data_IF_055387312272
#
_entry.id   IF_055387312272
#
_cell.length_a   1.000
_cell.length_b   1.000
_cell.length_c   1.000
_cell.angle_alpha   90.00
_cell.angle_beta   90.00
_cell.angle_gamma   90.00
#
_symmetry.space_group_name_H-M   'P 1'
#
loop_
_entity.id
_entity.type
_entity.pdbx_description
1 polymer ?
#
# COMPACT_ATOMS: atom_id res chain seq x y z
N UNK A 1 27.40 7.59 25.33
CA UNK A 1 27.65 6.81 26.92
C UNK A 1 26.74 5.17 26.98
N UNK A 2 27.56 4.25 26.84
CA UNK A 2 27.20 3.09 26.28
C UNK A 2 26.95 2.68 28.01
N UNK A 3 25.58 2.01 28.10
CA UNK A 3 25.32 1.09 29.11
C UNK A 3 24.89 0.04 28.70
N UNK A 4 26.07 -0.90 29.30
CA UNK A 4 25.97 -2.32 28.93
C UNK A 4 25.18 -3.09 30.26
N UNK A 5 24.14 -3.71 29.93
CA UNK A 5 23.77 -4.80 30.88
C UNK A 5 23.55 -6.16 30.14
N UNK A 6 23.35 -7.20 31.15
CA UNK A 6 23.67 -8.08 30.69
C UNK A 6 22.20 -8.89 30.43
N UNK A 7 22.14 -9.24 29.69
CA UNK A 7 20.71 -10.57 29.74
C UNK A 7 19.40 -9.96 29.28
N UNK A 8 19.23 -9.19 28.56
CA UNK A 8 17.64 -8.68 27.85
C UNK A 8 17.74 -8.00 26.87
N UNK A 9 17.15 -8.68 26.06
CA UNK A 9 17.10 -7.52 24.51
C UNK A 9 15.73 -7.17 24.39
N UNK A 10 15.74 -5.83 24.68
CA UNK A 10 14.51 -4.64 24.42
C UNK A 10 14.23 -4.92 23.00
N UNK A 11 14.54 -5.27 21.77
CA UNK A 11 14.26 -5.22 20.49
C UNK A 11 12.89 -6.20 20.23
N UNK A 12 12.58 -6.63 20.64
CA UNK A 12 11.28 -7.77 20.36
C UNK A 12 9.61 -6.94 21.19
N UNK A 13 9.89 -6.25 22.76
CA UNK A 13 8.94 -5.60 22.98
C UNK A 13 8.68 -4.59 22.38
N UNK A 14 9.43 -3.70 21.77
CA UNK A 14 8.93 -2.58 21.22
C UNK A 14 8.29 -2.44 19.66
N UNK A 15 8.77 -3.06 19.05
CA UNK A 15 8.21 -3.27 17.58
C UNK A 15 6.71 -3.64 17.29
N UNK A 16 6.06 -4.39 18.88
CA UNK A 16 4.54 -4.66 18.20
C UNK A 16 3.91 -3.18 19.10
N UNK A 17 4.27 -2.35 20.00
CA UNK A 17 3.74 -0.81 20.35
C UNK A 17 3.92 0.34 19.99
N UNK A 18 4.03 0.18 18.72
CA UNK A 18 4.44 1.93 17.79
C UNK A 18 3.54 1.65 16.65
N UNK A 19 2.89 0.93 16.67
CA UNK A 19 2.28 0.89 15.40
C UNK A 19 0.25 1.29 16.12
N UNK A 20 0.29 2.04 17.13
CA UNK A 20 -1.03 2.39 17.30
C UNK A 20 -1.02 3.49 17.88
N UNK A 21 -1.29 4.63 17.41
CA UNK A 21 -1.39 6.17 17.48
C UNK A 21 -1.62 6.03 19.80
N UNK A 22 -1.00 7.35 20.12
CA UNK A 22 -0.74 7.86 21.50
C UNK A 22 -1.31 6.72 22.18
N UNK A 23 0.35 6.08 23.06
CA UNK A 23 0.66 5.45 24.06
C UNK A 23 1.14 5.87 25.27
N UNK A 24 0.62 5.75 26.48
CA UNK A 24 1.36 6.44 27.16
C UNK A 24 2.24 4.58 28.09
N UNK A 25 3.49 4.40 27.68
CA UNK A 25 4.24 3.16 27.73
C UNK A 25 4.59 3.47 29.71
N UNK A 26 3.62 2.48 30.45
CA UNK A 26 4.27 2.24 31.79
C UNK A 26 5.50 1.22 31.83
N UNK A 27 6.66 1.68 31.71
CA UNK A 27 8.04 0.58 31.68
C UNK A 27 7.87 0.97 33.64
N UNK A 28 7.91 -0.17 34.34
CA UNK A 28 8.31 -0.19 35.76
C UNK A 28 9.75 -1.31 35.88
N UNK A 29 10.90 -0.28 36.24
CA UNK A 29 11.91 -1.11 36.81
C UNK A 29 12.31 -0.85 37.67
N UNK A 30 12.77 -1.46 39.07
CA UNK A 30 12.70 -0.25 40.34
C UNK A 30 12.25 0.30 40.67
N UNK A 31 12.56 1.62 41.52
CA UNK A 31 11.65 2.72 41.39
C UNK A 31 11.79 3.94 40.24
N UNK A 32 11.50 3.18 39.19
CA UNK A 32 11.28 4.27 38.12
C UNK A 32 10.56 3.74 37.39
N UNK A 33 9.24 4.68 36.75
CA UNK A 33 8.95 5.46 36.28
C UNK A 33 8.05 5.88 35.05
N UNK A 34 8.00 6.46 34.23
CA UNK A 34 6.65 6.74 33.18
C UNK A 34 7.37 6.88 32.26
N UNK A 35 7.37 7.33 31.32
CA UNK A 35 7.83 7.57 29.57
C UNK A 35 6.64 7.72 28.90
N UNK A 36 6.39 8.91 28.18
CA UNK A 36 5.83 9.33 26.67
C UNK A 36 6.17 9.55 25.98
N UNK A 37 5.81 8.98 25.20
CA UNK A 37 5.99 8.90 23.39
C UNK A 37 5.19 9.82 22.68
N UNK A 38 6.12 10.85 22.24
CA UNK A 38 4.90 11.84 21.41
C UNK A 38 5.76 12.05 20.29
N UNK A 39 5.05 12.72 18.75
CA UNK A 39 5.38 13.13 17.83
C UNK A 39 5.48 14.72 17.48
N UNK A 40 6.74 15.38 17.24
CA UNK A 40 7.09 16.11 16.81
C UNK A 40 7.72 16.93 15.73
N UNK A 41 7.07 17.10 14.82
CA UNK A 41 7.72 17.88 13.94
C UNK A 41 8.96 17.04 12.97
N UNK A 42 8.32 15.57 12.79
CA UNK A 42 8.92 14.55 12.03
C UNK A 42 9.94 14.01 13.23
N UNK A 43 9.88 13.95 14.37
CA UNK A 43 10.97 13.17 15.05
C UNK A 43 9.52 12.62 16.51
N UNK A 44 10.64 11.01 16.77
CA UNK A 44 9.78 10.33 17.73
C UNK A 44 10.63 11.01 19.12
N UNK A 45 9.98 11.20 20.37
CA UNK A 45 10.39 11.72 21.66
C UNK A 45 9.83 11.00 22.76
N UNK A 46 10.72 10.00 23.29
CA UNK A 46 10.75 9.73 24.53
C UNK A 46 11.23 10.76 25.91
N UNK A 47 9.91 10.67 26.49
CA UNK A 47 10.34 12.02 27.79
C UNK A 47 10.37 10.73 29.12
N UNK A 48 11.39 10.81 29.44
CA UNK A 48 11.48 9.59 30.63
C UNK A 48 11.49 10.94 32.10
N UNK A 49 10.87 10.38 32.79
CA UNK A 49 10.42 10.67 34.28
C UNK A 49 10.97 10.34 35.00
N UNK A 50 11.85 10.79 36.08
CA UNK A 50 12.10 9.61 37.28
C UNK A 50 11.76 10.39 38.40
N UNK A 51 10.84 9.48 39.27
CA UNK A 51 10.82 9.65 40.20
C UNK A 51 11.50 8.96 41.43
N UNK A 52 12.31 10.09 42.38
CA UNK A 52 13.06 9.18 43.62
C UNK A 52 11.83 9.53 44.83
N UNK A 53 11.54 8.33 45.84
CA UNK A 53 10.97 8.50 46.36
C UNK A 53 11.85 8.74 47.83
N UNK A 54 12.02 10.84 47.92
CA UNK A 54 12.75 11.23 48.94
C UNK A 54 11.65 12.62 49.17
N UNK A 55 11.72 12.82 50.11
CA UNK A 55 10.69 14.45 50.74
C UNK A 55 10.75 15.47 50.13
N UNK A 56 11.94 15.40 49.41
CA UNK A 56 12.41 16.93 48.48
C UNK A 56 12.10 16.56 46.87
N UNK A 57 10.99 16.51 46.46
CA UNK A 57 10.96 16.20 45.00
C UNK A 57 10.98 17.36 43.97
N UNK A 58 12.42 17.52 43.59
CA UNK A 58 12.77 17.86 42.35
C UNK A 58 12.37 17.19 40.96
N UNK A 59 11.11 17.73 40.19
CA UNK A 59 11.17 17.54 39.00
C UNK A 59 12.64 17.72 37.72
N UNK A 60 13.09 16.57 37.41
CA UNK A 60 13.92 17.15 36.34
C UNK A 60 12.94 16.99 35.11
N UNK A 61 13.13 17.62 34.37
CA UNK A 61 12.50 17.49 33.12
C UNK A 61 13.94 16.74 32.22
N UNK A 62 14.49 16.06 31.55
CA UNK A 62 15.62 15.69 30.44
C UNK A 62 14.68 15.22 29.28
N UNK A 63 14.55 15.87 28.30
CA UNK A 63 14.39 15.41 27.23
C UNK A 63 15.61 15.10 26.90
N UNK A 64 15.62 13.98 26.12
CA UNK A 64 16.80 13.23 25.45
C UNK A 64 15.68 13.06 24.26
N UNK A 65 17.03 13.90 23.24
CA UNK A 65 16.83 13.59 22.12
C UNK A 65 17.39 11.84 21.44
N UNK A 66 16.49 10.89 21.71
CA UNK A 66 16.95 9.68 21.15
C UNK A 66 16.90 9.98 19.43
N UNK A 67 18.28 9.94 19.10
CA UNK A 67 18.33 9.58 17.74
C UNK A 67 18.01 8.73 17.37
N UNK A 68 16.94 8.67 16.14
CA UNK A 68 16.21 7.46 15.26
C UNK A 68 17.27 6.24 16.34
N UNK A 69 16.76 5.56 16.88
CA UNK A 69 17.79 4.29 16.91
C UNK A 69 16.95 3.06 16.03
N UNK A 70 15.97 3.42 15.13
CA UNK A 70 16.21 2.75 13.77
C UNK A 70 16.08 3.75 12.89
N UNK A 71 16.81 3.27 11.45
CA UNK A 71 17.09 4.03 10.33
C UNK A 71 15.26 4.46 10.08
N UNK A 72 15.44 5.53 10.34
CA UNK A 72 13.66 6.23 9.37
C UNK A 72 14.03 5.81 8.29
N UNK A 73 12.82 4.74 7.78
CA UNK A 73 12.92 4.01 6.31
C UNK A 73 12.66 5.61 5.47
N UNK A 74 14.01 6.23 5.17
CA UNK A 74 14.21 6.77 4.49
C UNK A 74 13.80 6.08 2.84
N UNK A 75 12.21 5.93 2.75
CA UNK A 75 12.14 5.12 1.29
C UNK A 75 12.79 5.26 0.26
N UNK A 76 12.92 4.70 -0.65
CA UNK A 76 13.38 4.36 -2.08
C UNK A 76 13.10 5.23 -3.04
N UNK A 77 13.47 6.48 -3.21
CA UNK A 77 13.23 7.86 -3.88
C UNK A 77 12.51 7.02 -5.43
N UNK A 78 11.30 7.44 -5.47
CA UNK A 78 10.77 7.11 -7.11
C UNK A 78 11.55 7.11 -8.08
N UNK A 79 13.20 7.22 -8.15
CA UNK A 79 13.93 7.24 -9.25
C UNK A 79 15.02 6.02 -8.92
N UNK A 80 14.73 5.54 -7.56
CA UNK A 80 15.51 4.01 -7.19
C UNK A 80 15.22 3.01 -7.41
N UNK A 81 13.46 3.00 -7.49
CA UNK A 81 12.67 1.88 -7.68
C UNK A 81 12.76 1.12 -8.97
N UNK A 82 13.16 1.30 -10.15
CA UNK A 82 13.68 0.79 -11.41
C UNK A 82 14.78 0.14 -11.11
N UNK A 83 15.60 0.89 -10.55
CA UNK A 83 16.84 0.03 -10.31
C UNK A 83 16.97 -1.18 -9.09
N UNK A 84 16.33 -1.05 -8.07
CA UNK A 84 15.82 -1.80 -7.17
C UNK A 84 15.02 -2.73 -8.01
N UNK A 85 13.56 -2.87 -8.61
CA UNK A 85 13.11 -3.66 -9.40
C UNK A 85 13.39 -4.64 -9.88
N UNK A 86 14.90 -4.43 -10.56
CA UNK A 86 16.10 -4.96 -11.06
C UNK A 86 16.44 -6.51 -10.37
N UNK A 87 16.51 -6.40 -9.15
CA UNK A 87 16.91 -7.38 -8.11
C UNK A 87 15.73 -8.09 -7.75
N UNK A 88 15.16 -7.92 -8.18
CA UNK A 88 13.24 -8.32 -7.78
C UNK A 88 13.23 -9.96 -8.95
N UNK A 89 13.54 -11.39 -8.35
CA UNK A 89 13.28 -12.15 -9.75
C UNK A 89 12.29 -13.14 -9.20
N UNK A 90 11.50 -13.14 -10.24
CA UNK A 90 10.24 -14.26 -10.11
C UNK A 90 10.76 -15.94 -10.94
N UNK A 91 10.23 -16.78 -10.40
CA UNK A 91 11.04 -18.13 -10.91
C UNK A 91 9.62 -19.07 -10.74
N UNK A 92 9.16 -19.30 -11.71
CA UNK A 92 8.69 -20.10 -11.88
C UNK A 92 8.70 -21.79 -11.78
N UNK A 93 8.70 -22.52 -11.27
CA UNK A 93 9.10 -24.03 -10.94
C UNK A 93 8.71 -25.16 -11.66
N UNK A 94 8.90 -25.99 -12.73
CA UNK A 94 7.94 -26.60 -13.57
C UNK A 94 6.46 -26.50 -13.91
N UNK A 95 6.14 -25.50 -14.73
CA UNK A 95 5.64 -24.66 -15.22
C UNK A 95 4.85 -25.73 -15.98
N UNK A 96 3.69 -26.16 -16.09
CA UNK A 96 2.96 -27.21 -16.98
C UNK A 96 1.94 -26.50 -18.22
N UNK A 97 1.44 -25.35 -17.88
CA UNK A 97 0.97 -24.29 -19.08
C UNK A 97 1.75 -23.28 -19.44
N UNK A 98 2.19 -23.11 -20.90
CA UNK A 98 2.95 -22.07 -21.64
C UNK A 98 2.03 -20.65 -20.96
N UNK A 99 0.70 -20.58 -21.51
CA UNK A 99 -0.15 -19.75 -20.89
C UNK A 99 0.10 -19.19 -19.48
N UNK A 100 0.33 -19.49 -18.40
CA UNK A 100 0.84 -19.05 -17.48
C UNK A 100 2.11 -18.66 -16.77
N UNK A 101 3.19 -18.95 -17.87
CA UNK A 101 4.46 -18.58 -17.66
C UNK A 101 3.56 -17.12 -18.88
N UNK A 102 3.29 -16.90 -19.54
CA UNK A 102 2.75 -15.34 -20.53
C UNK A 102 2.03 -14.37 -19.78
N UNK A 103 1.30 -15.24 -18.91
CA UNK A 103 0.35 -14.63 -18.17
C UNK A 103 1.16 -13.88 -16.46
N UNK A 104 2.30 -14.73 -16.14
CA UNK A 104 2.76 -14.29 -15.09
C UNK A 104 3.95 -12.84 -15.90
N UNK A 105 4.53 -13.39 -16.74
CA UNK A 105 5.23 -12.10 -17.54
C UNK A 105 4.42 -10.99 -17.72
N UNK A 106 3.00 -10.70 -17.85
CA UNK A 106 2.32 -9.81 -17.94
C UNK A 106 2.29 -9.11 -16.54
N UNK A 107 2.28 -10.01 -15.72
CA UNK A 107 1.74 -9.63 -14.68
C UNK A 107 3.02 -8.68 -13.64
N UNK A 108 4.31 -9.68 -13.76
CA UNK A 108 5.44 -8.42 -13.40
C UNK A 108 5.75 -7.37 -13.88
N UNK A 109 5.49 -7.49 -15.38
CA UNK A 109 5.98 -6.50 -15.75
C UNK A 109 4.70 -5.09 -15.69
N UNK A 110 3.43 -5.45 -15.40
CA UNK A 110 2.64 -4.51 -14.81
C UNK A 110 2.96 -3.97 -13.46
N UNK A 111 3.55 -4.44 -12.63
CA UNK A 111 4.12 -4.11 -11.75
C UNK A 111 6.08 -3.62 -11.51
N UNK A 112 6.10 -3.19 -12.42
CA UNK A 112 7.89 -2.60 -12.88
C UNK A 112 8.62 -3.48 -13.03
N UNK A 113 8.58 -5.10 -12.97
CA UNK A 113 9.38 -5.58 -12.72
C UNK A 113 10.29 -6.88 -14.24
N UNK A 114 10.81 -7.05 -14.15
CA UNK A 114 11.34 -7.77 -15.56
C UNK A 114 11.98 -9.04 -15.55
N UNK A 115 12.99 -9.74 -14.36
CA UNK A 115 13.48 -10.70 -14.05
C UNK A 115 12.72 -12.15 -13.92
N UNK A 116 11.95 -12.24 -14.66
CA UNK A 116 11.79 -13.57 -15.05
C UNK A 116 12.08 -15.33 -15.16
N UNK A 117 12.47 -15.67 -14.45
CA UNK A 117 13.39 -17.17 -14.51
C UNK A 117 12.20 -18.35 -14.77
N UNK A 118 12.41 -19.49 -15.55
CA UNK A 118 11.61 -20.54 -15.81
C UNK A 118 12.14 -22.10 -15.26
N UNK A 119 12.14 -22.65 -14.55
CA UNK A 119 12.84 -23.51 -14.00
C UNK A 119 12.53 -25.12 -14.53
N UNK A 120 13.22 -25.87 -15.58
CA UNK A 120 12.23 -26.94 -16.18
C UNK A 120 11.02 -26.61 -16.63
N UNK A 121 10.56 -26.47 -17.53
CA UNK A 121 9.12 -26.21 -18.29
C UNK A 121 8.77 -27.00 -18.89
N UNK A 122 7.79 -27.94 -18.83
CA UNK A 122 7.02 -28.70 -19.40
C UNK A 122 7.13 -28.76 -21.20
N UNK A 123 7.13 -27.78 -21.24
CA UNK A 123 7.13 -27.33 -22.78
C UNK A 123 7.86 -25.92 -23.10
N UNK A 124 9.38 -26.26 -23.27
CA UNK A 124 10.74 -25.69 -23.71
C UNK A 124 10.62 -24.50 -24.48
N UNK A 125 9.59 -24.75 -25.66
CA UNK A 125 9.55 -23.69 -26.88
C UNK A 125 8.65 -22.77 -26.17
N UNK A 126 8.05 -22.39 -24.58
CA UNK A 126 6.92 -21.44 -24.31
C UNK A 126 7.15 -20.20 -25.05
N UNK A 127 8.23 -19.97 -25.48
CA UNK A 127 8.30 -17.95 -25.63
C UNK A 127 7.81 -17.61 -27.00
N UNK A 128 7.67 -19.32 -27.95
CA UNK A 128 7.32 -18.97 -29.34
C UNK A 128 5.65 -19.46 -29.43
N UNK A 129 5.22 -20.59 -27.98
CA UNK A 129 3.76 -20.69 -27.99
C UNK A 129 2.89 -19.97 -27.93
N UNK A 130 1.42 -19.62 -29.14
CA UNK A 130 0.74 -19.07 -29.35
C UNK A 130 -0.15 -18.25 -27.99
N UNK A 131 -0.37 -19.28 -26.81
CA UNK A 131 -1.31 -19.04 -25.92
C UNK A 131 -0.18 -17.95 -24.72
N UNK A 132 1.18 -17.91 -24.64
CA UNK A 132 1.85 -17.59 -23.50
C UNK A 132 2.32 -16.28 -24.29
N UNK A 133 2.00 -16.10 -26.22
CA UNK A 133 2.29 -14.73 -26.36
C UNK A 133 0.80 -14.18 -26.34
N UNK A 134 -0.11 -14.96 -26.60
CA UNK A 134 -1.03 -14.14 -26.65
C UNK A 134 -1.81 -13.42 -25.18
N UNK A 135 -1.03 -14.27 -24.29
CA UNK A 135 -1.23 -13.74 -22.93
C UNK A 135 -0.07 -12.72 -22.02
N UNK A 136 0.68 -12.52 -22.35
CA UNK A 136 1.63 -11.98 -22.56
C UNK A 136 1.38 -10.61 -23.05
N UNK A 137 0.21 -10.56 -23.87
CA UNK A 137 0.24 -9.09 -24.88
C UNK A 137 1.13 -8.20 -24.86
N UNK A 138 0.95 -7.44 -24.28
CA UNK A 138 2.55 -6.18 -24.36
C UNK A 138 3.54 -6.36 -23.83
N UNK A 139 3.72 -7.58 -23.09
CA UNK A 139 4.69 -7.52 -22.09
C UNK A 139 5.41 -9.01 -22.56
N UNK A 140 5.33 -9.38 -24.18
CA UNK A 140 6.34 -9.89 -25.18
C UNK A 140 7.93 -10.35 -24.67
N UNK A 141 8.12 -9.02 -24.33
CA UNK A 141 9.58 -8.87 -24.05
C UNK A 141 10.13 -9.10 -22.90
N UNK A 142 9.24 -9.56 -21.41
CA UNK A 142 9.39 -9.92 -20.42
C UNK A 142 9.70 -11.82 -21.03
N UNK A 143 8.75 -11.91 -21.57
CA UNK A 143 8.41 -13.19 -21.78
C UNK A 143 9.46 -13.80 -22.93
N UNK A 144 10.50 -12.99 -23.90
CA UNK A 144 11.03 -12.99 -24.38
C UNK A 144 13.29 -13.10 -23.91
N UNK A 145 12.80 -12.00 -23.07
CA UNK A 145 13.93 -12.14 -21.72
C UNK A 145 14.31 -13.55 -20.80
N UNK A 146 13.15 -14.36 -20.47
CA UNK A 146 12.99 -14.86 -19.61
C UNK A 146 13.88 -15.71 -19.36
N UNK A 147 14.75 -16.66 -18.40
CA UNK A 147 16.02 -17.42 -18.78
C UNK A 147 14.91 -18.68 -18.88
N UNK A 148 15.45 -19.60 -19.01
CA UNK A 148 15.36 -21.17 -18.76
C UNK A 148 16.28 -21.69 -18.03
N UNK A 149 16.43 -22.01 -16.79
CA UNK A 149 17.34 -23.18 -16.14
C UNK A 149 16.53 -24.57 -16.03
N UNK A 150 17.22 -25.30 -15.65
CA UNK A 150 17.38 -26.98 -15.55
C UNK A 150 17.17 -27.47 -14.17
N UNK A 151 17.52 -26.34 -13.27
CA UNK A 151 17.36 -26.73 -11.72
C UNK A 151 17.09 -24.85 -11.29
N UNK A 152 16.35 -25.74 -10.35
CA UNK A 152 16.16 -24.52 -8.91
C UNK A 152 17.28 -23.78 -8.68
N UNK A 153 18.57 -24.84 -8.08
CA UNK A 153 19.78 -23.98 -7.59
C UNK A 153 20.02 -22.73 -8.77
N UNK A 154 20.41 -23.15 -9.93
CA UNK A 154 21.13 -22.24 -11.26
C UNK A 154 20.09 -21.28 -11.27
N UNK A 155 18.96 -21.22 -11.05
CA UNK A 155 17.91 -20.13 -11.09
C UNK A 155 17.57 -18.80 -9.86
N UNK A 156 18.67 -19.33 -8.92
CA UNK A 156 18.87 -19.05 -7.66
C UNK A 156 20.27 -18.31 -8.01
N UNK A 157 21.11 -18.79 -8.57
CA UNK A 157 22.48 -17.85 -8.53
C UNK A 157 22.30 -16.85 -8.18
N UNK A 158 23.29 -15.79 -6.92
CA UNK A 158 23.27 -14.51 -6.80
C UNK A 158 22.04 -13.93 -5.96
N UNK A 159 21.38 -14.88 -5.69
CA UNK A 159 20.53 -14.60 -4.91
C UNK A 159 20.47 -15.08 -3.56
N UNK A 160 20.23 -13.98 -2.40
CA UNK A 160 20.16 -13.60 -1.29
C UNK A 160 19.05 -14.01 -0.34
N UNK A 161 18.13 -13.62 -1.10
CA UNK A 161 16.90 -14.08 0.08
C UNK A 161 15.80 -14.70 -0.83
N UNK A 162 15.67 -15.72 -0.98
CA UNK A 162 14.98 -16.69 -1.90
C UNK A 162 13.60 -16.94 -0.68
N UNK A 163 11.99 -16.79 -1.42
CA UNK A 163 11.14 -16.65 -0.97
C UNK A 163 9.97 -18.09 -1.47
N UNK A 164 10.08 -18.85 -0.96
CA UNK A 164 8.82 -19.74 -1.48
C UNK A 164 7.51 -19.48 -1.39
N UNK A 165 6.59 -19.65 -2.48
CA UNK A 165 5.28 -19.22 -2.22
C UNK A 165 4.60 -20.57 -2.24
N UNK A 166 3.79 -20.80 -1.38
CA UNK A 166 2.76 -22.19 -0.61
C UNK A 166 1.48 -21.46 0.36
N UNK A 167 0.24 -22.40 -0.49
CA UNK A 167 -0.98 -21.94 -0.36
C UNK A 167 -1.00 -23.16 1.45
N UNK A 168 0.50 -23.80 1.97
CA UNK A 168 -0.10 -25.35 2.58
C UNK A 168 1.38 -24.90 3.76
N UNK A 169 0.79 -24.76 5.19
CA UNK A 169 2.06 -25.17 6.06
C UNK A 169 2.95 -26.43 5.89
N UNK A 170 3.99 -26.78 6.33
CA UNK A 170 4.83 -28.30 6.00
C UNK A 170 5.53 -28.19 7.19
N UNK A 171 5.43 -29.41 7.99
CA UNK A 171 6.16 -29.72 9.22
C UNK A 171 7.18 -28.81 9.95
N UNK A 172 8.12 -29.34 8.24
CA UNK A 172 9.35 -29.36 8.61
C UNK A 172 9.96 -28.40 7.51
N UNK A 173 9.11 -27.55 7.07
CA UNK A 173 9.25 -26.45 5.96
C UNK A 173 9.87 -25.44 6.54
N UNK A 174 10.02 -24.42 5.81
CA UNK A 174 10.76 -23.17 6.23
C UNK A 174 10.06 -22.14 7.07
N UNK A 175 10.46 -21.30 8.04
CA UNK A 175 9.28 -20.19 8.31
C UNK A 175 8.07 -19.93 7.76
N UNK A 176 6.89 -19.76 7.90
CA UNK A 176 5.55 -18.99 7.30
C UNK A 176 5.16 -17.75 7.11
N UNK A 177 5.45 -17.08 6.64
CA UNK A 177 4.27 -15.85 6.93
C UNK A 177 3.38 -15.44 5.90
N UNK A 178 2.61 -14.43 6.17
CA UNK A 178 1.98 -13.90 4.54
C UNK A 178 3.15 -13.11 3.50
N UNK A 179 2.38 -12.96 2.89
CA UNK A 179 2.72 -12.15 1.39
C UNK A 179 3.00 -10.86 2.04
N UNK A 180 2.79 -9.99 2.69
CA UNK A 180 3.07 -9.14 2.93
C UNK A 180 4.06 -8.89 4.01
N UNK A 181 4.56 -10.05 4.87
CA UNK A 181 5.34 -9.28 5.64
C UNK A 181 6.39 -10.13 4.96
N UNK A 182 6.46 -10.69 3.96
CA UNK A 182 7.53 -11.39 3.45
C UNK A 182 8.34 -10.28 2.26
N UNK A 183 7.06 -9.36 1.68
CA UNK A 183 7.73 -8.01 0.63
C UNK A 183 7.95 -7.12 1.83
N UNK A 184 7.56 -6.88 2.60
CA UNK A 184 8.37 -6.17 3.47
C UNK A 184 9.62 -6.71 4.39
N UNK A 185 9.89 -7.45 4.62
CA UNK A 185 11.37 -8.20 4.46
C UNK A 185 12.12 -8.29 3.34
N UNK A 186 11.66 -8.67 2.26
CA UNK A 186 12.38 -8.28 0.75
C UNK A 186 12.33 -7.19 0.25
N UNK A 187 11.78 -6.06 0.90
CA UNK A 187 12.21 -4.78 0.45
C UNK A 187 12.99 -4.24 1.61
N UNK A 188 13.28 -4.29 3.18
CA UNK A 188 14.48 -3.70 3.37
C UNK A 188 15.54 -5.20 3.26
N UNK A 189 15.74 -5.75 2.32
CA UNK A 189 17.04 -6.64 2.23
C UNK A 189 17.44 -5.87 0.64
N UNK A 190 17.04 -5.01 -0.13
CA UNK A 190 16.95 -4.43 -1.08
C UNK A 190 17.19 -2.65 -0.96
N UNK A 191 17.22 -2.03 0.56
CA UNK A 191 17.59 -0.92 0.65
C UNK A 191 19.05 -1.29 0.65
N UNK A 192 19.83 -2.53 1.06
CA UNK A 192 21.18 -2.48 1.03
C UNK A 192 21.46 -2.87 -0.33
N UNK A 193 22.31 -1.88 -0.72
CA UNK A 193 22.85 -2.19 -2.28
C UNK A 193 23.77 -3.16 -1.91
N UNK A 194 24.86 -4.12 -1.53
CA UNK A 194 25.27 -5.09 -1.35
C UNK A 194 24.26 -6.36 -0.89
N UNK A 195 23.24 -5.88 -0.37
CA UNK A 195 21.84 -7.11 0.05
C UNK A 195 22.07 -8.51 -1.24
N UNK A 196 22.21 -7.88 -2.29
CA UNK A 196 22.34 -9.43 -3.33
C UNK A 196 20.51 -8.85 -3.92
N UNK A 197 20.35 -9.78 -4.82
CA UNK A 197 19.02 -10.20 -5.36
C UNK A 197 17.93 -11.09 -4.64
N UNK A 198 16.76 -10.71 -4.54
CA UNK A 198 15.88 -11.46 -3.78
C UNK A 198 14.70 -12.25 -4.95
N UNK A 199 14.32 -13.54 -4.28
CA UNK A 199 13.40 -14.28 -5.74
C UNK A 199 12.20 -15.16 -4.95
N UNK A 200 11.34 -14.80 -5.46
CA UNK A 200 9.89 -15.34 -5.08
C UNK A 200 10.06 -16.31 -6.03
N UNK A 201 9.78 -17.75 -5.40
CA UNK A 201 9.26 -19.12 -6.00
C UNK A 201 8.29 -19.81 -6.31
N UNK A 202 7.84 -19.95 -6.81
CA UNK A 202 6.40 -20.54 -7.31
C UNK A 202 6.74 -21.68 -7.93
N UNK A 203 5.87 -22.76 -7.16
CA UNK A 203 5.45 -24.45 -8.09
C UNK A 203 5.30 -24.43 -8.70
N UNK A 204 4.43 -25.51 -8.84
CA UNK A 204 4.03 -26.17 -9.83
C UNK A 204 2.32 -25.92 -9.62
N UNK A 205 1.39 -25.85 -11.02
CA UNK A 205 -0.36 -25.56 -10.65
C UNK A 205 -0.61 -26.81 -9.90
N UNK A 206 -0.27 -27.83 -9.92
CA UNK A 206 -1.29 -29.22 -9.49
C UNK A 206 -0.70 -29.22 -7.71
N UNK A 207 0.73 -29.72 -7.79
CA UNK A 207 1.15 -29.92 -6.16
C UNK A 207 2.30 -28.71 -5.52
N UNK A 208 2.32 -27.62 -5.99
CA UNK A 208 3.50 -26.46 -5.51
C UNK A 208 4.83 -27.12 -6.15
N UNK A 209 5.69 -26.33 -4.59
CA UNK A 209 7.21 -26.46 -4.79
C UNK A 209 7.29 -28.00 -4.10
N UNK A 210 8.13 -28.80 -4.34
CA UNK A 210 8.54 -30.41 -2.81
C UNK A 210 9.51 -30.06 -1.80
N UNK A 211 9.73 -30.64 -0.68
CA UNK A 211 10.22 -30.17 0.05
C UNK A 211 11.75 -30.04 -0.45
N UNK A 212 12.30 -30.65 -1.48
CA UNK A 212 13.95 -30.30 -1.48
C UNK A 212 13.90 -28.93 -2.61
N UNK A 213 12.68 -28.47 -3.27
CA UNK A 213 12.42 -26.82 -3.56
C UNK A 213 12.40 -26.03 -2.53
N UNK A 214 11.71 -26.14 -1.63
CA UNK A 214 11.42 -25.32 -0.74
C UNK A 214 12.17 -25.04 0.31
N UNK A 215 13.48 -26.38 0.62
CA UNK A 215 14.89 -26.00 1.48
C UNK A 215 16.04 -25.34 0.98
N UNK A 216 15.28 -24.84 -0.15
CA UNK A 216 16.58 -23.79 -0.75
C UNK A 216 16.09 -22.59 -0.56
N UNK A 217 14.90 -22.20 0.07
CA UNK A 217 14.00 -20.74 0.44
C UNK A 217 14.62 -20.85 1.88
N UNK A 218 14.36 -19.29 2.52
CA UNK A 218 15.21 -19.24 3.57
C UNK A 218 13.43 -18.82 4.54
N UNK A 219 12.31 -18.73 3.55
CA UNK A 219 10.99 -18.77 4.30
C UNK A 219 10.18 -19.13 3.28
N UNK A 220 8.77 -19.41 3.77
CA UNK A 220 7.35 -19.20 2.95
C UNK A 220 6.80 -18.46 3.11
N UNK A 221 6.07 -17.85 1.78
CA UNK A 221 4.95 -16.93 1.68
C UNK A 221 3.48 -17.81 1.55
N UNK A 222 2.55 -17.09 2.10
CA UNK A 222 1.39 -18.11 1.81
C UNK A 222 0.42 -16.18 1.73
N UNK A 223 -0.42 -16.81 0.70
CA UNK A 223 -1.21 -15.77 0.14
C UNK A 223 -2.97 -15.91 1.25
N UNK A 224 -3.23 -14.70 1.40
CA UNK A 224 -4.39 -15.08 2.48
C UNK A 224 -5.80 -15.28 1.40
N UNK A 225 -6.35 -16.57 1.45
CA UNK A 225 -7.12 -16.82 0.53
C UNK A 225 -8.17 -17.24 0.88
N UNK A 226 -9.09 -18.03 0.84
CA UNK A 226 -10.61 -18.76 1.11
C UNK A 226 -9.62 -20.26 1.45
N UNK A 227 -10.05 -20.44 3.36
CA UNK A 227 -9.80 -21.85 3.57
C UNK A 227 -9.84 -22.85 2.76
N UNK A 228 -11.19 -22.72 2.53
CA UNK A 228 -12.03 -24.10 1.58
C UNK A 228 -11.58 -23.81 0.25
N UNK A 229 -10.49 -23.14 -0.33
CA UNK A 229 -10.05 -23.04 -1.70
C UNK A 229 -8.99 -22.36 -1.90
N UNK A 230 -7.53 -22.56 -1.37
CA UNK A 230 -6.54 -21.95 -0.84
C UNK A 230 -5.52 -21.78 -2.57
N UNK A 231 -5.72 -22.91 -2.98
CA UNK A 231 -5.25 -22.46 -4.38
C UNK A 231 -5.29 -21.55 -5.18
N UNK A 232 -4.72 -21.26 -5.45
CA UNK A 232 -4.58 -19.91 -7.04
C UNK A 232 -3.85 -20.25 -8.26
N UNK A 233 -4.26 -19.84 -8.85
CA UNK A 233 -3.60 -20.04 -10.54
C UNK A 233 -2.42 -19.50 -10.44
N UNK A 234 -1.36 -20.21 -10.68
CA UNK A 234 0.03 -19.80 -10.57
C UNK A 234 0.47 -18.24 -11.05
N UNK A 235 -0.17 -17.98 -12.44
CA UNK A 235 -0.03 -16.45 -12.45
C UNK A 235 -1.00 -15.50 -11.91
N UNK A 236 -1.77 -16.09 -10.93
CA UNK A 236 -3.04 -15.19 -9.99
C UNK A 236 -1.98 -14.75 -8.94
N UNK A 237 -1.03 -16.21 -8.66
CA UNK A 237 -0.38 -15.93 -7.31
C UNK A 237 0.75 -14.68 -7.30
N UNK A 238 1.58 -15.10 -9.11
CA UNK A 238 2.95 -14.47 -9.15
C UNK A 238 2.21 -12.67 -9.23
N UNK A 239 0.77 -12.59 -9.83
CA UNK A 239 0.29 -10.79 -9.76
C UNK A 239 0.29 -10.55 -8.43
N UNK A 240 -0.28 -11.75 -7.20
CA UNK A 240 -0.60 -10.79 -6.41
C UNK A 240 0.81 -10.33 -5.40
N UNK A 241 1.70 -11.29 -5.68
CA UNK A 241 3.09 -10.98 -5.40
C UNK A 241 3.29 -10.11 -5.77
N UNK A 242 3.73 -9.39 -6.64
CA UNK A 242 3.97 -8.62 -7.42
C UNK A 242 3.73 -7.28 -6.89
N UNK A 243 2.39 -7.07 -7.28
CA UNK A 243 1.41 -6.33 -6.59
C UNK A 243 2.29 -5.35 -5.05
N UNK A 244 2.03 -6.78 -4.54
CA UNK A 244 2.52 -6.45 -3.00
C UNK A 244 4.06 -6.22 -2.75
N UNK A 245 4.62 -6.53 -3.22
CA UNK A 245 6.21 -6.56 -3.49
C UNK A 245 6.13 -4.76 -4.35
N UNK A 246 5.76 -4.38 -5.10
CA UNK A 246 5.62 -2.81 -6.06
C UNK A 246 5.15 -1.69 -4.54
N UNK A 247 3.98 -2.24 -4.09
CA UNK A 247 3.52 -1.49 -2.74
C UNK A 247 4.50 -1.10 -1.57
N UNK A 248 5.06 -2.46 -1.68
CA UNK A 248 5.73 -1.84 -0.25
C UNK A 248 7.36 -1.28 -0.89
N UNK A 249 7.60 -1.44 -2.15
CA UNK A 249 9.00 -0.31 -2.33
C UNK A 249 7.92 0.85 -2.65
N UNK A 250 6.75 1.39 -2.65
CA UNK A 250 6.46 2.45 -2.64
C UNK A 250 6.03 2.82 -1.45
N UNK A 251 6.04 2.21 -0.21
CA UNK A 251 5.51 2.54 0.79
C UNK A 251 6.23 3.83 1.26
N UNK A 252 7.41 4.66 1.12
CA UNK A 252 8.10 5.02 1.58
C UNK A 252 7.37 6.78 0.48
N UNK A 253 7.18 6.31 -0.75
CA UNK A 253 7.28 7.33 -1.26
C UNK A 253 5.44 7.64 -1.97
N UNK A 254 4.90 7.20 -1.18
CA UNK A 254 3.46 7.38 -1.46
C UNK A 254 2.73 8.61 -0.12
N UNK A 255 2.71 10.11 -0.92
CA UNK A 255 1.96 11.06 -0.04
C UNK A 255 0.87 10.09 -0.31
N UNK A 256 -0.40 10.16 0.62
CA UNK A 256 -1.66 10.11 0.54
C UNK A 256 -2.04 10.94 -0.35
N UNK A 257 -3.01 10.04 -1.17
CA UNK A 257 -3.67 10.71 -2.51
C UNK A 257 -2.91 11.02 -3.99
N UNK A 258 -1.04 10.61 -3.94
CA UNK A 258 -0.76 10.93 -5.29
C UNK A 258 -0.74 9.50 -6.05
N UNK A 259 -1.66 10.34 -7.42
CA UNK A 259 -1.91 9.60 -8.53
C UNK A 259 -0.45 8.95 -9.41
N UNK A 260 -0.59 7.69 -10.27
CA UNK A 260 0.32 7.29 -11.01
C UNK A 260 0.63 8.05 -12.01
N UNK A 261 1.91 7.97 -12.56
CA UNK A 261 1.92 8.82 -13.63
C UNK A 261 1.13 9.03 -14.98
N UNK A 262 0.65 8.21 -14.85
CA UNK A 262 -0.44 8.06 -16.53
C UNK A 262 -1.66 8.33 -15.79
N UNK A 263 -2.01 8.16 -14.88
CA UNK A 263 -3.13 9.57 -14.02
C UNK A 263 -2.98 10.53 -14.01
N UNK A 264 -3.70 11.46 -14.67
CA UNK A 264 -3.57 13.22 -14.37
C UNK A 264 -5.12 13.68 -13.51
N UNK A 265 -4.80 14.55 -12.34
CA UNK A 265 -5.52 14.97 -11.73
C UNK A 265 -6.43 16.65 -12.37
N UNK A 266 -7.04 16.64 -12.89
CA UNK A 266 -7.81 18.06 -13.25
C UNK A 266 -7.75 19.09 -12.23
N UNK A 267 -6.99 19.98 -12.92
CA UNK A 267 -7.16 21.76 -11.63
C UNK A 267 -8.70 21.49 -10.85
N UNK A 268 -9.45 21.39 -11.64
CA UNK A 268 -10.54 21.30 -11.49
C UNK A 268 -10.96 20.00 -9.87
N UNK A 269 -10.57 19.31 -10.25
CA UNK A 269 -10.93 18.10 -9.32
C UNK A 269 -10.19 18.56 -7.56
N UNK A 270 -9.50 19.48 -8.06
CA UNK A 270 -9.34 20.13 -6.05
C UNK A 270 -10.22 20.47 -5.36
N UNK A 271 -9.94 19.83 -4.00
CA UNK A 271 -11.16 20.18 -3.21
C UNK A 271 -11.31 21.89 -2.62
N UNK A 272 -12.36 21.87 -3.07
CA UNK A 272 -13.32 23.06 -2.94
C UNK A 272 -12.73 23.93 -1.16
N UNK A 273 -12.12 25.02 -1.21
CA UNK A 273 -11.53 25.68 -0.42
C UNK A 273 -12.92 26.33 0.56
N UNK A 274 -12.73 26.09 2.52
CA UNK A 274 -13.71 25.96 3.13
C UNK A 274 -14.78 27.31 2.85
N UNK A 275 -13.87 28.65 2.43
CA UNK A 275 -15.19 29.84 1.97
C UNK A 275 -15.41 29.30 1.24
N UNK A 276 -15.57 29.21 -0.18
CA UNK A 276 -16.50 28.18 -1.36
C UNK A 276 -17.19 27.67 -0.79
N UNK A 277 -17.06 26.57 -0.18
CA UNK A 277 -18.16 25.57 0.67
C UNK A 277 -19.39 26.59 1.45
N UNK A 278 -18.84 27.04 1.96
CA UNK A 278 -19.82 28.26 3.17
C UNK A 278 -20.45 29.20 1.67
N UNK A 279 -19.99 29.20 0.94
CA UNK A 279 -20.55 30.52 0.27
C UNK A 279 -21.49 29.47 -0.81
N UNK A 280 -20.89 28.13 -1.16
CA UNK A 280 -22.51 27.56 -1.52
C UNK A 280 -23.92 27.00 -0.58
N UNK A 281 -23.41 26.71 0.35
CA UNK A 281 -24.49 26.70 1.59
C UNK A 281 -25.03 27.84 2.14
N UNK A 282 -24.87 29.22 1.55
CA UNK A 282 -25.04 30.19 1.83
C UNK A 282 -26.33 30.56 0.68
N UNK A 283 -25.70 29.91 -0.20
CA UNK A 283 -26.40 29.76 -1.91
C UNK A 283 -27.49 28.99 -1.81
N UNK A 284 -27.35 27.86 -1.06
CA UNK A 284 -28.44 26.63 -1.05
C UNK A 284 -29.71 26.92 -0.12
N UNK A 285 -29.40 27.53 0.82
CA UNK A 285 -30.40 27.92 1.97
C UNK A 285 -30.99 29.17 1.15
N UNK A 286 -30.67 30.01 0.00
CA UNK A 286 -31.32 31.31 -0.34
C UNK A 286 -32.07 30.10 -1.06
N UNK A 287 -31.84 29.35 -2.25
CA UNK A 287 -32.23 28.67 -3.16
C UNK A 287 -33.54 27.63 -2.45
N UNK A 288 -33.33 26.95 -1.44
CA UNK A 288 -34.30 26.33 -0.59
C UNK A 288 -35.29 27.34 -0.18
N UNK A 289 -35.05 28.95 0.37
CA UNK A 289 -36.21 29.20 0.50
C UNK A 289 -37.07 29.82 -0.37
N UNK A 290 -36.37 30.07 -1.67
CA UNK A 290 -36.75 30.59 -3.11
C UNK A 290 -38.24 29.40 -3.16
N UNK A 291 -37.67 28.56 -3.35
CA UNK A 291 -38.67 27.36 -4.01
C UNK A 291 -39.38 26.39 -2.59
N UNK A 292 -39.75 27.24 -1.63
CA UNK A 292 -40.53 26.83 -0.65
C UNK A 292 -40.21 25.69 0.29
N UNK A 293 -39.16 24.77 -0.04
CA UNK A 293 -38.43 24.08 0.27
C UNK A 293 -38.01 24.21 2.09
N UNK A 294 -37.53 25.41 2.21
CA UNK A 294 -37.27 25.87 3.30
C UNK A 294 -37.99 27.17 4.11
N UNK A 295 -38.77 26.92 5.43
CA UNK A 295 -39.24 27.98 6.23
C UNK A 295 -37.95 28.57 6.66
N UNK A 296 -38.17 29.62 6.32
CA UNK A 296 -36.76 30.56 7.52
C UNK A 296 -37.65 31.03 8.75
N UNK A 297 -38.89 30.93 9.03
CA UNK A 297 -39.71 30.90 10.44
C UNK A 297 -39.56 29.94 10.84
N UNK A 298 -39.75 28.32 10.56
CA UNK A 298 -39.13 26.81 10.98
C UNK A 298 -38.20 26.54 10.22
N UNK A 299 -37.03 26.59 10.41
CA UNK A 299 -36.11 25.93 9.20
C UNK A 299 -35.81 24.39 9.59
N UNK A 300 -36.36 23.69 10.56
CA UNK A 300 -36.02 22.24 10.97
C UNK A 300 -34.79 21.97 10.99
N UNK A 301 -34.33 20.86 10.50
CA UNK A 301 -32.92 20.14 10.59
C UNK A 301 -32.87 20.39 9.10
N UNK A 302 -33.33 20.72 8.12
CA UNK A 302 -33.25 20.45 6.34
C UNK A 302 -31.56 20.88 6.33
N UNK A 303 -31.27 22.54 6.53
CA UNK A 303 -29.66 22.83 6.50
C UNK A 303 -28.40 21.84 7.13
N UNK A 304 -28.83 21.66 8.60
CA UNK A 304 -27.76 20.61 9.14
C UNK A 304 -27.90 19.50 8.31
N UNK A 305 -28.78 18.76 7.55
CA UNK A 305 -29.34 17.54 6.78
C UNK A 305 -28.04 17.66 5.70
N UNK A 306 -28.71 18.65 5.08
CA UNK A 306 -27.71 19.07 4.42
C UNK A 306 -26.35 19.16 3.85
N UNK A 307 -25.87 20.13 4.94
CA UNK A 307 -24.44 19.73 5.60
C UNK A 307 -23.71 18.63 5.64
N UNK A 308 -24.69 17.79 6.26
CA UNK A 308 -24.39 16.75 6.67
C UNK A 308 -23.68 15.53 5.39
N UNK A 309 -24.54 15.64 4.00
CA UNK A 309 -24.67 15.30 3.16
C UNK A 309 -23.61 15.79 2.10
N UNK A 310 -23.67 16.80 1.88
CA UNK A 310 -22.28 17.38 1.03
C UNK A 310 -21.17 17.31 1.66
N UNK A 311 -20.94 17.44 3.02
CA UNK A 311 -19.52 17.07 3.82
C UNK A 311 -19.04 15.70 3.14
N UNK A 312 -20.04 14.58 3.17
CA UNK A 312 -18.82 13.32 3.09
C UNK A 312 -18.69 13.09 1.68
N UNK A 313 -19.23 14.16 0.54
CA UNK A 313 -18.84 13.99 -0.69
C UNK A 313 -17.20 14.80 -1.29
N UNK A 314 -16.69 15.07 0.41
CA UNK A 314 -15.42 15.75 -0.51
C UNK A 314 -15.37 16.70 -1.98
N UNK A 315 -16.34 17.80 -1.54
CA UNK A 315 -17.12 18.55 -2.29
C UNK A 315 -15.42 19.26 -3.04
N UNK A 316 -15.68 19.42 -4.50
CA UNK A 316 -14.70 19.43 -5.29
C UNK A 316 -14.96 21.58 -5.90
N UNK A 317 -14.35 22.41 -6.10
CA UNK A 317 -14.08 23.39 -6.30
C UNK A 317 -15.14 23.39 -7.48
N UNK A 318 -15.23 22.54 -9.13
CA UNK A 318 -15.70 22.40 -9.79
C UNK A 318 -17.40 22.18 -9.24
N UNK A 319 -17.25 21.02 -8.44
CA UNK A 319 -18.87 20.44 -8.54
C UNK A 319 -19.69 21.87 -7.41
N UNK A 320 -18.72 22.48 -6.24
CA UNK A 320 -19.27 24.06 -5.65
C UNK A 320 -19.68 25.00 -6.93
N UNK A 321 -19.01 25.31 -7.44
CA UNK A 321 -19.17 25.93 -8.90
C UNK A 321 -20.53 25.25 -9.61
N UNK A 322 -20.47 24.27 -10.32
CA UNK A 322 -21.67 23.71 -10.38
C UNK A 322 -23.03 23.73 -9.68
N UNK A 323 -22.83 23.25 -8.49
CA UNK A 323 -23.99 23.47 -7.27
C UNK A 323 -24.37 24.90 -7.16
N UNK A 324 -23.49 25.99 -7.01
CA UNK A 324 -24.08 27.22 -7.28
C UNK A 324 -24.77 27.69 -8.34
N UNK A 325 -24.43 27.24 -9.55
CA UNK A 325 -25.11 27.35 -10.65
C UNK A 325 -26.57 27.12 -10.55
N UNK A 326 -26.78 25.87 -9.90
CA UNK A 326 -28.31 25.24 -9.90
C UNK A 326 -29.10 26.08 -8.64
N UNK A 327 -28.55 26.55 -7.42
CA UNK A 327 -29.04 27.72 -6.35
C UNK A 327 -29.50 28.50 -7.55
N UNK A 328 -28.54 28.97 -8.46
CA UNK A 328 -28.96 30.51 -9.03
C UNK A 328 -30.27 30.36 -10.40
N UNK A 329 -30.13 29.15 -10.69
CA UNK A 329 -31.53 28.30 -11.98
C UNK A 329 -32.61 28.21 -10.94
N UNK A 330 -33.01 27.80 -9.69
CA UNK A 330 -33.78 27.86 -8.21
C UNK A 330 -34.34 29.37 -8.02
N UNK A 331 -33.03 30.24 -7.83
CA UNK A 331 -33.44 31.09 -7.10
C UNK A 331 -34.40 32.24 -8.70
N UNK A 332 -33.68 32.11 -9.51
CA UNK A 332 -34.80 32.87 -10.90
C UNK A 332 -36.07 32.69 -11.29
N UNK A 333 -37.00 33.47 -11.64
CA UNK A 333 -38.07 33.46 -11.79
C UNK A 333 -38.22 32.47 -12.85
N UNK A 334 -39.52 31.66 -13.15
CA UNK A 334 -39.91 30.57 -14.15
C UNK A 334 -39.47 31.45 -15.24
N UNK A 335 -40.00 32.72 -15.30
CA UNK A 335 -39.52 33.59 -17.14
C UNK A 335 -38.24 33.91 -17.33
N UNK A 336 -37.41 34.30 -16.53
CA UNK A 336 -35.71 34.37 -16.73
C UNK A 336 -34.89 32.95 -16.47
N UNK A 337 -35.50 31.86 -16.75
CA UNK A 337 -35.13 30.52 -16.70
C UNK A 337 -34.59 30.37 -17.97
N UNK A 338 -33.27 29.65 -18.78
CA UNK A 338 -32.63 29.81 -20.21
C UNK A 338 -33.62 28.56 -20.25
N UNK A 339 -34.27 28.17 -21.21
CA UNK A 339 -35.16 27.49 -22.11
C UNK A 339 -36.64 27.85 -21.95
N UNK A 340 -37.17 28.97 -20.84
CA UNK A 340 -38.35 29.50 -20.85
C UNK A 340 -38.88 29.80 -22.45
N UNK A 341 -37.97 30.85 -22.95
CA UNK A 341 -38.65 31.18 -24.07
C UNK A 341 -38.76 30.01 -25.00
N UNK A 342 -38.16 28.48 -25.36
CA UNK A 342 -38.61 27.78 -25.85
C UNK A 342 -39.65 27.10 -25.75
N UNK A 343 -40.27 27.49 -24.72
CA UNK A 343 -42.02 26.95 -24.90
C UNK A 343 -42.68 28.15 -25.36
N UNK A 344 -42.66 28.86 -25.31
CA UNK A 344 -43.60 30.15 -25.90
C UNK A 344 -43.32 30.07 -27.37
N UNK A 345 -43.14 29.41 -28.32
CA UNK A 345 -42.31 29.83 -29.86
C UNK A 345 -43.28 28.70 -30.42
N UNK A 346 -44.16 28.56 -30.73
CA UNK A 346 -44.94 27.51 -31.39
C UNK A 346 -46.06 27.47 -30.92
N UNK A 347 -47.01 28.52 -31.97
CA UNK A 347 -48.85 28.58 -32.62
C UNK A 347 -48.10 28.97 -33.77
#
# INVERSE_FOLDING_TARGET
>A
MEVRTPGFRIREVFCHLLLKQDFVVRIRWGNVLFGKVGRCGGGVFLSVFSVRKNKDAEIWHQTAKIAPLFPIFEGLSVDRIPAVARRVRFVLVDPSHPGNIGSAARAIKTMGFYDLRVVNPRIMDYKSDMEAVALATSSVDVLNAAKTHMTLEDALEGVTLACALSGYSREFGPPIENVHESVERAALRLEDDAGGDIAFVFGTERSGLTNEQMALCQFCSAIAANPDSPSLNLAQAVQITAYEMHTALLADTHHDGELYSWQSRFESDRAAPVPAIEGFFRHWEEAMTACGALDPAEPKNLMGMTRRLFSRSGLTQREVDMLRGICAAIIRSKKDRIGSKKLTGKR
#
